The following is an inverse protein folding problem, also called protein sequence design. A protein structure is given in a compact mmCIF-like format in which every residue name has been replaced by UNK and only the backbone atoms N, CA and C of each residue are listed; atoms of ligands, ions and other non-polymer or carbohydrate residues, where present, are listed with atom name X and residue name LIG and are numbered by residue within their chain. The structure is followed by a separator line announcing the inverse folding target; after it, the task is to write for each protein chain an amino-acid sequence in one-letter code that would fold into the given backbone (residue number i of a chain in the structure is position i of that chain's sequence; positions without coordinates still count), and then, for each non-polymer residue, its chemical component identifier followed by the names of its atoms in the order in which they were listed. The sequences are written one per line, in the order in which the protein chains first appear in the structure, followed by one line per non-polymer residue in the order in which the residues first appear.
data_IF_058638388874
#
_entry.id   IF_058638388874
#
_cell.length_a   1.000
_cell.length_b   1.000
_cell.length_c   1.000
_cell.angle_alpha   90.00
_cell.angle_beta   90.00
_cell.angle_gamma   90.00
#
_symmetry.space_group_name_H-M   'P 1'
#
loop_
_entity.id
_entity.type
_entity.pdbx_description
1 polymer ?
#
# COMPACT_ATOMS: atom_id res chain seq x y z
N UNK A 1 13.60 67.40 -33.42
CA UNK A 1 14.18 65.95 -33.15
C UNK A 1 13.40 65.06 -31.84
N UNK A 2 12.44 64.17 -31.96
CA UNK A 2 12.18 63.60 -30.89
C UNK A 2 12.69 62.19 -30.96
N UNK A 3 13.57 61.85 -29.41
CA UNK A 3 14.06 60.23 -29.59
C UNK A 3 13.08 59.55 -29.03
N UNK A 4 12.80 58.62 -30.11
CA UNK A 4 11.94 57.68 -29.43
C UNK A 4 12.91 56.26 -29.01
N UNK A 5 12.44 56.16 -27.51
CA UNK A 5 13.32 55.33 -26.91
C UNK A 5 12.95 54.14 -27.11
N UNK A 6 13.37 52.68 -27.56
CA UNK A 6 13.28 51.98 -28.12
C UNK A 6 12.34 50.81 -26.21
N UNK A 7 11.05 51.07 -26.48
CA UNK A 7 10.23 49.92 -25.30
C UNK A 7 11.09 49.35 -25.72
N UNK A 8 11.77 48.26 -24.86
CA UNK A 8 11.87 46.82 -24.38
C UNK A 8 10.63 46.31 -24.23
N UNK A 9 10.45 45.52 -25.29
CA UNK A 9 9.45 44.57 -24.91
C UNK A 9 10.30 43.16 -24.14
N UNK A 10 9.93 42.83 -22.89
CA UNK A 10 10.16 41.94 -21.99
C UNK A 10 9.98 41.17 -22.39
N UNK A 11 10.18 39.66 -22.89
CA UNK A 11 10.21 38.46 -23.72
C UNK A 11 9.37 37.93 -22.41
N UNK A 12 8.05 38.05 -22.04
CA UNK A 12 7.30 36.94 -20.90
C UNK A 12 8.27 36.12 -20.67
N UNK A 13 8.84 36.37 -18.94
CA UNK A 13 9.67 34.89 -18.65
C UNK A 13 8.32 33.76 -18.45
N UNK A 14 8.47 32.84 -19.47
CA UNK A 14 7.44 31.72 -19.50
C UNK A 14 8.05 31.03 -18.35
N UNK A 15 6.91 30.01 -18.13
CA UNK A 15 7.31 28.61 -17.68
C UNK A 15 8.32 27.80 -17.90
N UNK A 16 8.62 28.11 -19.35
CA UNK A 16 9.28 27.40 -20.07
C UNK A 16 11.01 27.48 -19.87
N UNK A 17 11.36 29.02 -19.39
CA UNK A 17 12.93 29.29 -18.63
C UNK A 17 13.09 28.94 -17.30
N UNK A 18 11.63 28.54 -16.29
CA UNK A 18 11.82 28.34 -15.13
C UNK A 18 13.08 27.38 -14.82
N UNK A 19 14.22 26.97 -14.08
CA UNK A 19 14.80 25.72 -13.69
C UNK A 19 13.68 24.59 -12.69
N UNK A 20 13.92 23.54 -13.27
CA UNK A 20 13.64 22.28 -13.32
C UNK A 20 12.76 22.29 -11.61
N UNK A 21 13.19 22.79 -10.71
CA UNK A 21 13.25 22.54 -9.11
C UNK A 21 11.67 23.71 -9.05
N UNK A 22 11.80 25.02 -9.84
CA UNK A 22 10.66 25.60 -9.42
C UNK A 22 9.05 25.22 -10.54
N UNK A 23 9.87 24.80 -11.63
CA UNK A 23 8.97 23.78 -12.22
C UNK A 23 8.00 22.78 -11.84
N UNK A 24 8.67 21.79 -11.01
CA UNK A 24 8.31 20.52 -9.72
C UNK A 24 7.56 21.29 -8.95
N UNK A 25 8.04 22.72 -8.37
CA UNK A 25 7.06 23.43 -7.52
C UNK A 25 5.90 23.58 -7.63
N UNK A 26 5.67 24.17 -9.07
CA UNK A 26 4.17 24.46 -9.78
C UNK A 26 3.48 23.30 -10.00
N UNK A 27 4.17 21.47 -10.78
CA UNK A 27 3.69 20.89 -10.65
C UNK A 27 3.16 20.50 -9.56
N UNK A 28 3.30 20.36 -8.45
CA UNK A 28 3.03 19.67 -6.87
C UNK A 28 1.85 20.33 -6.71
N UNK A 29 1.43 21.76 -7.42
CA UNK A 29 -0.12 22.25 -7.15
C UNK A 29 -0.99 22.03 -7.58
N UNK A 30 -0.62 21.09 -8.91
CA UNK A 30 -1.60 20.83 -10.02
C UNK A 30 -2.27 19.45 -9.86
N UNK A 31 -3.36 19.07 -10.40
CA UNK A 31 -3.87 17.47 -10.44
C UNK A 31 -3.26 17.03 -11.12
N UNK A 32 -3.44 15.54 -11.09
CA UNK A 32 -3.13 14.92 -12.16
C UNK A 32 -3.26 14.55 -13.32
N UNK A 33 -4.62 15.27 -13.45
CA UNK A 33 -5.38 15.70 -15.19
C UNK A 33 -4.39 16.76 -15.43
N UNK A 34 -4.31 17.83 -14.98
CA UNK A 34 -3.59 19.21 -15.62
C UNK A 34 -2.08 19.06 -15.68
N UNK A 35 -1.83 17.96 -15.62
CA UNK A 35 -0.41 17.69 -14.97
C UNK A 35 -0.11 16.49 -16.76
N UNK A 36 -1.14 15.68 -16.74
CA UNK A 36 -0.86 15.20 -17.83
C UNK A 36 -1.23 16.28 -19.36
N UNK A 37 -2.11 17.18 -19.21
CA UNK A 37 -2.94 17.84 -20.14
C UNK A 37 -1.12 18.57 -20.63
N UNK A 38 -0.40 19.72 -19.43
CA UNK A 38 0.69 20.52 -19.45
C UNK A 38 1.96 19.21 -19.92
N UNK A 39 1.88 18.19 -19.75
CA UNK A 39 2.76 17.26 -20.22
C UNK A 39 2.84 17.13 -21.89
N UNK A 40 1.55 17.25 -22.44
CA UNK A 40 1.39 17.02 -23.83
C UNK A 40 1.40 18.03 -24.57
N UNK A 41 1.44 19.28 -24.17
CA UNK A 41 1.62 20.85 -24.49
C UNK A 41 3.16 21.29 -24.59
N UNK A 42 4.24 20.29 -24.27
CA UNK A 42 5.52 20.75 -24.32
C UNK A 42 6.52 19.74 -23.88
N UNK A 43 7.48 19.04 -24.58
CA UNK A 43 8.37 17.99 -24.42
C UNK A 43 9.07 18.24 -23.11
N UNK A 44 9.60 19.49 -22.96
CA UNK A 44 10.46 19.74 -21.89
C UNK A 44 9.39 19.40 -20.39
N UNK A 45 8.29 19.74 -20.29
CA UNK A 45 7.12 19.54 -19.13
C UNK A 45 7.31 18.22 -18.89
N UNK A 46 6.60 17.64 -20.19
CA UNK A 46 6.85 16.06 -20.24
C UNK A 46 7.97 15.47 -19.51
N UNK A 47 9.10 15.47 -19.92
CA UNK A 47 10.22 15.32 -19.22
C UNK A 47 10.65 14.94 -17.33
N UNK A 48 10.36 16.86 -17.15
CA UNK A 48 10.39 17.02 -15.88
C UNK A 48 9.34 16.94 -15.00
N UNK A 49 8.03 16.98 -15.74
CA UNK A 49 6.96 16.18 -14.65
C UNK A 49 6.74 14.66 -15.37
N UNK A 50 7.84 13.22 -15.80
CA UNK A 50 7.44 12.63 -16.06
C UNK A 50 8.20 11.81 -14.98
N UNK A 51 9.11 12.39 -14.38
CA UNK A 51 10.12 11.53 -13.30
C UNK A 51 8.81 12.17 -12.38
N UNK A 52 8.45 12.84 -11.92
CA UNK A 52 7.67 13.57 -10.93
C UNK A 52 6.64 12.84 -10.64
N UNK A 53 5.87 12.33 -11.97
CA UNK A 53 4.75 11.16 -12.15
C UNK A 53 5.10 10.18 -11.87
N UNK A 54 6.32 9.89 -12.25
CA UNK A 54 6.56 8.55 -11.61
C UNK A 54 6.60 8.26 -10.13
N UNK A 55 7.66 8.81 -10.07
CA UNK A 55 7.31 9.07 -8.16
C UNK A 55 6.39 8.98 -7.40
N UNK A 56 5.21 9.93 -8.27
CA UNK A 56 3.35 9.56 -7.30
C UNK A 56 3.16 8.87 -8.20
N UNK A 57 3.49 7.96 -8.82
CA UNK A 57 2.55 7.12 -9.60
C UNK A 57 3.21 5.58 -9.33
N UNK A 58 4.20 5.31 -8.16
CA UNK A 58 5.04 4.34 -7.69
C UNK A 58 4.06 3.55 -6.69
N UNK A 59 3.58 4.69 -6.13
CA UNK A 59 2.44 4.09 -4.86
C UNK A 59 0.71 3.94 -5.37
N UNK A 60 0.50 4.48 -6.61
CA UNK A 60 -0.76 4.11 -7.19
C UNK A 60 -0.63 2.63 -7.95
N UNK A 61 0.48 2.03 -8.34
CA UNK A 61 0.32 1.11 -9.48
C UNK A 61 0.10 -0.31 -9.14
N UNK A 62 0.17 -0.70 -7.92
CA UNK A 62 0.07 -1.59 -6.82
C UNK A 62 -1.35 -1.60 -6.30
N UNK A 63 -1.49 -0.27 -6.00
CA UNK A 63 -3.40 0.11 -5.25
C UNK A 63 -4.11 0.30 -6.39
N UNK A 64 -3.72 0.11 -7.85
CA UNK A 64 -4.82 0.95 -8.97
C UNK A 64 -5.21 -0.79 -9.18
N UNK A 65 -4.52 -2.10 -9.21
CA UNK A 65 -4.73 -3.51 -9.69
C UNK A 65 -5.96 -3.76 -8.63
N UNK A 66 -7.44 -4.56 -9.78
CA UNK A 66 -7.87 -5.32 -9.27
C UNK A 66 -7.91 -6.39 -8.06
N UNK A 67 -8.69 -6.17 -7.04
CA UNK A 67 -8.05 -7.23 -6.35
C UNK A 67 -8.22 -8.93 -6.57
N UNK A 68 -8.74 -9.05 -7.70
CA UNK A 68 -8.18 -10.46 -8.28
C UNK A 68 -6.46 -10.87 -8.44
N UNK A 69 -5.62 -9.97 -9.32
CA UNK A 69 -5.05 -9.43 -9.06
C UNK A 69 -3.83 -9.84 -7.75
N UNK A 70 -4.22 -8.85 -7.13
CA UNK A 70 -3.59 -8.52 -5.38
C UNK A 70 -3.67 -9.63 -4.77
N UNK A 71 -5.25 -10.31 -4.94
CA UNK A 71 -4.74 -11.89 -4.22
C UNK A 71 -3.98 -12.78 -4.88
N UNK A 72 -3.68 -12.70 -6.15
CA UNK A 72 -2.78 -13.62 -6.90
C UNK A 72 -1.52 -13.25 -6.86
N UNK A 73 -1.11 -12.02 -6.47
CA UNK A 73 0.44 -11.37 -5.84
C UNK A 73 0.53 -12.30 -4.57
N UNK A 74 -0.59 -11.93 -3.48
CA UNK A 74 -0.51 -12.81 -2.17
C UNK A 74 -0.45 -13.62 -2.27
N UNK A 75 -0.51 -14.51 -2.96
CA UNK A 75 -1.15 -15.90 -3.58
C UNK A 75 0.76 -16.82 -3.43
N UNK A 76 1.31 -16.11 -4.43
CA UNK A 76 2.75 -16.28 -4.39
C UNK A 76 3.90 -15.93 -3.67
N UNK A 77 3.32 -14.89 -2.80
CA UNK A 77 4.49 -15.10 -1.48
C UNK A 77 4.17 -15.82 -0.72
N UNK A 78 5.48 -16.33 -0.63
CA UNK A 78 5.64 -17.99 -0.07
C UNK A 78 5.61 -18.01 1.68
N UNK A 79 6.11 -16.85 2.43
CA UNK A 79 5.92 -16.53 3.80
C UNK A 79 4.65 -15.41 4.27
N UNK A 80 4.74 -15.96 5.18
CA UNK A 80 2.96 -16.03 5.96
C UNK A 80 3.76 -13.78 6.61
N UNK A 81 4.86 -14.03 6.97
CA UNK A 81 5.11 -12.77 7.02
C UNK A 81 5.09 -11.67 6.18
N UNK A 82 5.78 -11.68 4.79
CA UNK A 82 5.56 -11.02 3.70
C UNK A 82 3.72 -10.60 3.69
N UNK A 83 3.05 -11.61 3.57
CA UNK A 83 1.83 -11.66 3.10
C UNK A 83 1.09 -10.38 4.50
N UNK A 84 1.62 -10.81 5.30
CA UNK A 84 1.02 -9.52 6.50
C UNK A 84 2.01 -8.29 6.49
N UNK A 85 2.84 -7.92 5.96
CA UNK A 85 3.70 -6.93 5.53
C UNK A 85 3.16 -6.08 4.58
N UNK A 86 3.07 -7.02 3.35
CA UNK A 86 1.58 -6.23 2.17
C UNK A 86 0.96 -5.90 2.67
N UNK A 87 -0.10 -6.55 3.65
CA UNK A 87 -1.79 -6.29 4.39
C UNK A 87 -1.44 -4.99 4.82
N UNK A 88 -0.25 -5.28 5.80
CA UNK A 88 -0.03 -3.75 6.48
C UNK A 88 0.64 -2.34 5.54
N UNK A 89 0.88 -2.49 4.64
CA UNK A 89 1.50 -1.45 3.90
C UNK A 89 0.92 -0.59 3.24
N UNK A 90 -0.43 -0.95 2.95
CA UNK A 90 -2.03 -0.36 2.85
C UNK A 90 -3.31 -0.37 3.21
N UNK A 91 -3.98 0.32 3.92
CA UNK A 91 -5.11 0.10 4.03
C UNK A 91 -6.27 -0.45 3.25
N UNK A 92 -5.74 0.12 1.99
CA UNK A 92 -6.75 -0.72 0.68
C UNK A 92 -6.90 -2.07 0.28
N UNK A 93 -4.91 -2.85 0.76
CA UNK A 93 -4.53 -3.86 0.78
C UNK A 93 -5.02 -4.84 2.29
N UNK A 94 -5.23 -4.11 3.20
CA UNK A 94 -5.43 -4.84 4.31
C UNK A 94 -6.56 -5.93 4.34
N UNK A 95 -7.51 -5.17 3.95
CA UNK A 95 -8.99 -6.11 3.88
C UNK A 95 -9.13 -7.42 3.37
N UNK A 96 -8.49 -6.92 1.79
CA UNK A 96 -8.48 -8.39 0.64
C UNK A 96 -7.27 -9.00 1.19
N UNK A 97 -5.82 -8.66 1.56
CA UNK A 97 -4.77 -9.77 1.92
C UNK A 97 -5.42 -10.38 3.01
N UNK A 98 -5.94 -9.57 4.11
CA UNK A 98 -6.03 -10.43 5.27
C UNK A 98 -6.99 -11.56 5.66
N UNK A 99 -8.39 -11.20 4.70
CA UNK A 99 -9.28 -11.83 4.37
C UNK A 99 -8.39 -13.41 3.34
N UNK A 100 -7.69 -13.23 2.65
CA UNK A 100 -7.00 -14.22 2.25
C UNK A 100 -6.09 -15.03 3.28
N UNK A 101 -5.41 -14.32 3.98
CA UNK A 101 -4.46 -14.65 4.75
C UNK A 101 -5.12 -15.55 5.78
N UNK A 102 -6.41 -15.29 6.77
CA UNK A 102 -7.01 -15.82 7.22
C UNK A 102 -7.79 -17.44 6.69
N UNK A 103 -8.44 -16.87 5.60
CA UNK A 103 -9.35 -17.93 5.10
C UNK A 103 -8.31 -18.95 4.68
N UNK A 104 -7.11 -18.28 4.19
CA UNK A 104 -5.88 -19.89 3.65
C UNK A 104 -5.32 -20.56 5.12
N UNK A 105 -5.52 -19.56 6.54
CA UNK A 105 -4.81 -20.41 7.52
C UNK A 105 -6.24 -21.48 7.76
N UNK A 106 -7.30 -20.77 7.98
CA UNK A 106 -8.22 -22.25 8.63
C UNK A 106 -8.46 -23.21 7.61
N UNK A 107 -8.09 -23.06 6.21
CA UNK A 107 -8.37 -24.05 5.19
C UNK A 107 -7.15 -25.00 5.19
N UNK A 108 -5.58 -24.86 5.52
CA UNK A 108 -4.57 -25.57 5.46
C UNK A 108 -3.67 -25.50 6.30
N UNK A 109 -3.52 -24.19 7.41
CA UNK A 109 -2.91 -24.20 8.51
C UNK A 109 -3.50 -24.31 9.51
N UNK A 110 -4.26 -25.17 9.46
CA UNK A 110 -5.12 -25.80 11.37
C UNK A 110 -5.23 -24.52 12.12
N UNK A 111 -6.27 -23.32 11.64
CA UNK A 111 -6.50 -22.18 12.17
C UNK A 111 -5.08 -21.51 13.08
N UNK A 112 -4.06 -21.83 12.92
CA UNK A 112 -2.72 -21.83 13.53
C UNK A 112 -2.79 -20.18 13.83
N UNK A 113 -3.12 -19.30 12.73
CA UNK A 113 -3.61 -17.77 13.73
C UNK A 113 -3.98 -17.74 14.60
N UNK A 114 -5.24 -18.53 15.24
CA UNK A 114 -5.96 -18.39 16.68
C UNK A 114 -5.31 -18.37 17.74
N UNK A 115 -4.31 -19.09 17.28
CA UNK A 115 -3.22 -19.16 18.81
C UNK A 115 -2.55 -17.85 18.69
N UNK A 116 -1.92 -17.31 17.98
CA UNK A 116 -1.61 -16.10 17.77
C UNK A 116 -2.15 -14.69 18.01
N UNK A 117 -3.51 -14.74 17.68
CA UNK A 117 -4.66 -14.02 18.22
C UNK A 117 -4.76 -14.42 19.38
N UNK A 118 -4.73 -15.46 19.93
CA UNK A 118 -5.12 -15.56 21.69
C UNK A 118 -3.99 -14.99 22.53
N UNK A 119 -2.64 -15.64 22.11
CA UNK A 119 -1.29 -15.21 23.13
C UNK A 119 -1.31 -13.67 22.38
N UNK A 120 -1.34 -13.11 21.81
CA UNK A 120 -1.41 -11.41 21.24
C UNK A 120 -2.61 -10.49 21.68
N UNK A 121 -3.45 -11.21 22.40
CA UNK A 121 -5.24 -10.39 22.75
C UNK A 121 -5.76 -10.15 21.74
N UNK A 122 -5.50 -10.40 20.08
CA UNK A 122 -6.20 -9.76 19.10
C UNK A 122 -7.49 -10.33 18.58
N UNK A 123 -8.55 -9.53 19.36
CA UNK A 123 -9.81 -10.20 19.67
C UNK A 123 -10.45 -10.37 18.30
N UNK A 124 -10.28 -8.51 16.86
CA UNK A 124 -10.85 -8.75 16.26
C UNK A 124 -9.95 -9.42 15.00
N UNK A 125 -9.12 -10.27 15.10
CA UNK A 125 -8.57 -11.24 14.46
C UNK A 125 -9.15 -12.60 14.79
N UNK A 126 -9.25 -12.80 16.19
CA UNK A 126 -9.99 -14.19 16.25
C UNK A 126 -11.68 -14.32 16.31
N UNK A 127 -12.07 -13.00 16.16
CA UNK A 127 -13.54 -13.35 15.80
C UNK A 127 -13.55 -13.14 14.28
N UNK A 128 -12.51 -12.83 13.33
CA UNK A 128 -13.04 -13.45 12.11
C UNK A 128 -12.22 -14.49 11.87
N UNK A 129 -11.76 -15.60 12.39
CA UNK A 129 -11.03 -16.14 12.96
C UNK A 129 -11.91 -17.52 13.10
N UNK A 130 -12.63 -17.57 13.87
CA UNK A 130 -14.01 -17.77 13.85
C UNK A 130 -15.39 -18.20 13.91
N UNK A 131 -15.56 -16.85 13.36
CA UNK A 131 -16.76 -16.64 11.66
C UNK A 131 -16.39 -17.48 10.52
N UNK A 132 -15.38 -17.34 10.14
CA UNK A 132 -14.48 -18.31 9.36
C UNK A 132 -14.80 -20.14 9.41
N UNK A 133 -15.22 -20.50 11.13
CA UNK A 133 -15.41 -21.76 11.41
C UNK A 133 -13.58 -22.56 11.54
N UNK A 134 -12.96 -21.07 11.86
CA UNK A 134 -11.55 -21.31 12.57
C UNK A 134 -11.67 -22.59 13.93
N UNK A 135 -10.86 -23.69 14.22
CA UNK A 135 -11.02 -24.75 15.03
C UNK A 135 -10.15 -24.00 15.99
N UNK A 136 -11.05 -24.02 17.26
CA UNK A 136 -10.85 -23.57 18.53
C UNK A 136 -9.44 -24.29 19.49
N UNK A 137 -9.54 -26.02 19.19
CA UNK A 137 -9.27 -26.72 20.13
C UNK A 137 -7.26 -26.90 19.11
N UNK A 138 -7.13 -26.01 18.37
CA UNK A 138 -6.06 -26.03 17.35
C UNK A 138 -4.65 -25.98 18.14
N UNK A 139 -3.74 -26.88 18.35
CA UNK A 139 -2.80 -26.96 18.95
C UNK A 139 -1.64 -26.25 18.39
N UNK A 140 -1.60 -26.19 17.09
CA UNK A 140 -0.93 -25.37 15.76
C UNK A 140 -0.02 -24.01 16.13
N UNK A 141 1.34 -23.45 15.69
CA UNK A 141 1.48 -22.11 16.53
C UNK A 141 1.51 -21.82 17.75
N UNK A 142 0.90 -22.42 18.48
CA UNK A 142 1.51 -22.20 19.97
C UNK A 142 2.56 -22.06 20.10
N UNK A 143 3.39 -20.95 20.51
CA UNK A 143 5.13 -21.15 20.67
C UNK A 143 5.05 -20.66 22.56
N UNK A 144 4.57 -22.40 23.08
CA UNK A 144 4.88 -22.07 24.31
C UNK A 144 5.75 -23.18 24.56
N UNK A 145 7.11 -22.74 24.48
CA UNK A 145 8.19 -23.56 24.74
C UNK A 145 8.66 -23.56 26.84
N UNK A 146 7.30 -23.47 27.33
CA UNK A 146 7.90 -23.54 28.71
C UNK A 146 6.58 -24.14 29.04
N UNK A 147 5.63 -24.51 28.44
CA UNK A 147 4.74 -25.49 29.49
C UNK A 147 4.76 -26.87 28.02
N UNK A 148 5.39 -27.98 28.40
CA UNK A 148 5.56 -29.10 27.51
C UNK A 148 4.24 -29.79 26.81
N UNK A 149 3.08 -28.98 26.59
CA UNK A 149 1.96 -29.01 25.82
C UNK A 149 1.24 -28.16 25.03
N UNK A 150 1.33 -27.69 23.84
CA UNK A 150 1.09 -26.62 23.10
C UNK A 150 -0.76 -26.53 23.68
N UNK A 151 -0.91 -25.18 24.21
CA UNK A 151 -2.81 -24.91 24.71
C UNK A 151 -2.88 -24.69 23.24
N UNK A 152 -4.34 -25.02 23.98
CA UNK A 152 -5.34 -24.58 22.76
C UNK A 152 -5.75 -23.03 23.03
N UNK A 153 -6.24 -22.20 21.65
CA UNK A 153 -6.53 -20.98 21.70
C UNK A 153 -7.71 -20.43 23.54
N UNK A 154 -8.57 -21.66 23.37
CA UNK A 154 -9.41 -21.48 24.47
C UNK A 154 -8.52 -22.05 25.92
N UNK A 155 -8.03 -22.21 26.04
CA UNK A 155 -6.90 -22.30 27.49
C UNK A 155 -5.64 -21.34 27.56
N UNK A 156 -5.46 -21.10 26.35
CA UNK A 156 -4.78 -19.39 26.35
C UNK A 156 -5.87 -17.97 26.89
N UNK A 157 -7.15 -18.36 26.67
CA UNK A 157 -7.71 -17.02 27.10
C UNK A 157 -8.55 -17.36 28.34
N UNK A 158 -8.79 -18.18 28.65
CA UNK A 158 -8.63 -18.22 30.71
C UNK A 158 -7.57 -17.93 31.38
N UNK A 159 -6.35 -17.60 31.46
CA UNK A 159 -5.38 -17.32 32.13
C UNK A 159 -5.53 -15.73 31.72
#
# INVERSE_FOLDING_TARGET
MAKHTPIQVSTPVGLLNLPDELLLGVFSLLSTQDLRYICRVNYRFHNVAGDYLARQHYSTGLLSLPNELILEITQHLSRQQDRSRLARASNRLYPVVMRYVVRSNVRFKQSSLLNYAATKNLKSMARKILHLGGDVDTQKGACLAFMGNGLSPLAIAAF
#
